data_IF_852777776350
#
_entry.id   IF_852777776350
#
_cell.length_a   1.000
_cell.length_b   1.000
_cell.length_c   1.000
_cell.angle_alpha   90.00
_cell.angle_beta   90.00
_cell.angle_gamma   90.00
#
_symmetry.space_group_name_H-M   'P 1'
#
loop_
_entity.id
_entity.type
_entity.pdbx_description
1 polymer ?
#
# COMPACT_ATOMS: atom_id res chain seq x y z
N UNK A 1 -60.41 -23.31 -71.85
CA UNK A 1 -60.07 -24.73 -71.62
C UNK A 1 -58.88 -25.36 -71.02
N UNK A 2 -59.31 -26.09 -70.11
CA UNK A 2 -57.89 -26.35 -69.17
C UNK A 2 -57.40 -25.98 -67.95
N UNK A 3 -58.04 -26.55 -66.90
CA UNK A 3 -58.00 -26.25 -65.33
C UNK A 3 -56.57 -26.20 -64.76
N UNK A 4 -57.11 -25.88 -63.67
CA UNK A 4 -55.68 -25.56 -62.83
C UNK A 4 -55.07 -26.79 -62.08
N UNK A 5 -53.85 -26.86 -61.82
CA UNK A 5 -53.40 -27.87 -60.79
C UNK A 5 -52.62 -27.33 -60.09
N UNK A 6 -53.48 -27.84 -58.95
CA UNK A 6 -52.89 -27.81 -57.41
C UNK A 6 -51.67 -28.51 -57.36
N UNK A 7 -50.48 -27.68 -56.43
CA UNK A 7 -48.92 -28.07 -56.12
C UNK A 7 -50.06 -28.25 -54.49
N UNK A 8 -49.33 -29.24 -53.51
CA UNK A 8 -49.48 -29.60 -52.35
C UNK A 8 -48.71 -28.01 -51.11
N UNK A 9 -49.33 -27.51 -50.24
CA UNK A 9 -48.53 -27.42 -49.18
C UNK A 9 -48.34 -28.49 -48.19
N UNK A 10 -46.61 -28.48 -48.20
CA UNK A 10 -46.21 -29.43 -47.64
C UNK A 10 -44.63 -28.91 -47.26
N UNK A 11 -44.42 -28.65 -45.72
CA UNK A 11 -43.20 -28.82 -45.67
C UNK A 11 -42.45 -27.54 -45.10
N UNK A 12 -42.57 -26.67 -45.03
CA UNK A 12 -41.62 -25.67 -44.22
C UNK A 12 -41.61 -25.85 -42.47
N UNK A 13 -41.14 -27.04 -42.22
CA UNK A 13 -41.19 -27.21 -40.72
C UNK A 13 -39.88 -27.31 -40.65
N UNK A 14 -39.02 -26.25 -39.56
CA UNK A 14 -38.36 -26.57 -38.35
C UNK A 14 -36.59 -26.70 -38.72
N UNK A 15 -36.01 -25.43 -39.35
CA UNK A 15 -34.46 -25.25 -38.98
C UNK A 15 -34.16 -24.01 -37.78
N UNK A 16 -35.09 -24.30 -36.63
CA UNK A 16 -34.79 -23.50 -35.52
C UNK A 16 -33.29 -24.12 -35.10
N UNK A 17 -32.37 -23.29 -35.85
CA UNK A 17 -31.39 -23.87 -35.25
C UNK A 17 -30.83 -23.21 -33.97
N UNK A 18 -31.25 -24.11 -32.69
CA UNK A 18 -30.26 -23.74 -31.52
C UNK A 18 -29.23 -23.16 -31.63
N UNK A 19 -29.18 -21.87 -31.50
CA UNK A 19 -27.84 -20.75 -31.18
C UNK A 19 -27.93 -21.16 -29.15
N UNK A 20 -26.86 -22.09 -29.15
CA UNK A 20 -26.63 -22.63 -28.04
C UNK A 20 -25.72 -22.02 -27.56
N UNK A 21 -26.10 -20.50 -26.90
CA UNK A 21 -25.27 -19.43 -25.65
C UNK A 21 -24.52 -20.39 -24.96
N UNK A 22 -23.22 -20.74 -25.17
CA UNK A 22 -22.31 -20.65 -24.28
C UNK A 22 -21.74 -19.37 -23.51
N UNK A 23 -22.73 -19.15 -22.39
CA UNK A 23 -22.19 -18.46 -21.80
C UNK A 23 -20.77 -19.06 -20.97
N UNK A 24 -19.51 -18.66 -21.73
CA UNK A 24 -18.30 -18.88 -21.22
C UNK A 24 -18.48 -18.01 -19.65
N UNK A 25 -18.67 -18.32 -18.36
CA UNK A 25 -18.23 -18.36 -16.90
C UNK A 25 -17.11 -18.21 -17.20
N UNK A 26 -16.17 -16.84 -17.54
CA UNK A 26 -14.98 -16.57 -16.94
C UNK A 26 -15.38 -16.28 -15.33
N UNK A 27 -15.23 -17.23 -15.05
CA UNK A 27 -14.51 -17.00 -13.42
C UNK A 27 -13.34 -16.84 -13.33
N UNK A 28 -13.00 -15.34 -13.21
CA UNK A 28 -12.06 -14.55 -13.30
C UNK A 28 -11.66 -15.28 -11.38
N UNK A 29 -10.17 -15.91 -11.52
CA UNK A 29 -9.90 -16.25 -10.09
C UNK A 29 -9.09 -14.72 -10.17
N UNK A 30 -10.28 -13.20 -8.93
CA UNK A 30 -9.39 -12.53 -8.19
C UNK A 30 -9.37 -13.32 -7.54
N UNK A 31 -7.51 -13.00 -7.40
CA UNK A 31 -7.05 -13.01 -6.39
C UNK A 31 -6.94 -11.84 -5.18
N UNK A 32 -7.64 -12.52 -4.49
CA UNK A 32 -7.99 -11.70 -3.02
C UNK A 32 -6.78 -11.09 -2.55
N UNK A 33 -6.12 -10.45 -3.07
CA UNK A 33 -4.72 -9.46 -2.41
C UNK A 33 -5.46 -9.58 -0.93
N UNK A 34 -4.32 -10.04 -0.18
CA UNK A 34 -4.32 -10.14 1.44
C UNK A 34 -3.90 -8.81 2.32
N UNK A 35 -5.07 -8.77 2.83
CA UNK A 35 -4.98 -7.29 3.34
C UNK A 35 -3.32 -7.00 3.99
N UNK A 36 -3.12 -5.77 4.17
CA UNK A 36 -1.65 -5.37 4.50
C UNK A 36 -1.88 -5.63 6.03
N UNK A 37 -0.68 -6.30 6.41
CA UNK A 37 -0.34 -6.16 8.28
C UNK A 37 -0.23 -5.30 8.69
N UNK A 38 0.35 -4.01 8.00
CA UNK A 38 0.47 -2.88 8.75
C UNK A 38 -0.21 -1.72 7.52
N UNK A 39 -0.94 -0.79 8.37
CA UNK A 39 -1.14 0.45 7.57
C UNK A 39 -0.07 1.52 8.48
N UNK A 40 0.50 2.25 7.14
CA UNK A 40 1.20 3.51 7.35
C UNK A 40 0.98 4.78 6.88
N UNK A 41 0.70 5.90 8.25
CA UNK A 41 0.64 7.38 7.57
C UNK A 41 1.56 8.20 8.15
N UNK A 42 1.42 9.68 7.17
CA UNK A 42 1.76 10.30 7.93
C UNK A 42 1.13 11.54 8.65
N UNK A 43 1.40 11.90 9.54
CA UNK A 43 0.85 12.82 10.57
C UNK A 43 1.73 14.20 10.38
N UNK A 44 1.31 14.99 10.23
CA UNK A 44 1.48 16.26 10.46
C UNK A 44 1.45 16.22 12.28
N UNK A 45 2.67 16.98 13.02
CA UNK A 45 2.91 17.10 14.22
C UNK A 45 2.00 18.32 14.94
N UNK A 46 2.11 19.64 13.73
CA UNK A 46 1.66 21.14 14.64
C UNK A 46 -0.26 20.80 14.63
N UNK A 47 -0.70 20.26 13.66
CA UNK A 47 -2.26 20.01 13.03
C UNK A 47 -2.58 18.84 13.85
N UNK A 48 -2.00 17.82 14.04
CA UNK A 48 -2.70 16.34 13.78
C UNK A 48 -2.95 15.54 13.06
N UNK A 49 -3.33 16.47 11.96
CA UNK A 49 -3.83 15.87 10.58
C UNK A 49 -2.60 14.97 9.96
N UNK A 50 -3.88 14.15 9.60
CA UNK A 50 -2.72 12.49 8.38
C UNK A 50 -2.69 13.45 7.18
N UNK A 51 -1.90 13.66 6.56
CA UNK A 51 -1.10 14.13 5.19
C UNK A 51 -2.32 13.42 3.70
N UNK A 52 -2.57 13.56 3.03
CA UNK A 52 -3.06 13.08 1.95
C UNK A 52 -2.03 12.22 1.19
N UNK A 53 -2.36 10.73 0.59
CA UNK A 53 -1.70 9.73 -0.19
C UNK A 53 -2.09 10.05 -1.19
N UNK A 54 -1.14 9.91 -2.47
CA UNK A 54 -1.47 9.69 -3.70
C UNK A 54 -0.38 8.40 -4.25
N UNK A 55 -1.73 7.13 -4.81
CA UNK A 55 -1.02 6.41 -5.33
C UNK A 55 -0.16 6.10 -6.51
N UNK A 56 0.59 6.04 -7.30
CA UNK A 56 1.29 5.83 -8.38
C UNK A 56 2.41 4.90 -8.36
N UNK A 57 2.28 3.98 -9.74
CA UNK A 57 3.25 3.35 -10.01
C UNK A 57 3.38 1.97 -8.64
N UNK A 58 2.66 1.91 -8.18
CA UNK A 58 2.64 0.77 -6.82
C UNK A 58 3.50 1.30 -5.63
N UNK A 59 3.53 2.59 -5.68
CA UNK A 59 4.03 3.48 -4.22
C UNK A 59 2.94 4.63 -4.25
N UNK A 60 3.58 4.99 -2.80
CA UNK A 60 2.36 5.64 -2.42
C UNK A 60 3.46 6.89 -2.00
N UNK A 61 2.64 8.25 -2.24
CA UNK A 61 3.24 9.78 -2.33
C UNK A 61 2.66 10.43 -1.23
N UNK A 62 3.22 11.02 -0.17
CA UNK A 62 2.39 12.23 0.62
C UNK A 62 3.19 13.31 0.36
N UNK A 63 2.53 14.89 0.14
CA UNK A 63 3.01 15.96 -0.12
C UNK A 63 3.74 16.44 1.53
N UNK A 64 4.69 16.73 1.94
CA UNK A 64 5.41 17.82 2.57
C UNK A 64 6.03 18.78 2.34
N UNK A 65 5.80 19.81 3.64
CA UNK A 65 5.84 21.22 3.21
C UNK A 65 7.37 21.50 4.16
N UNK A 66 8.13 21.47 3.71
CA UNK A 66 9.81 22.33 4.35
C UNK A 66 9.67 22.80 5.60
N UNK A 67 10.26 22.25 6.43
CA UNK A 67 9.85 23.05 7.53
C UNK A 67 9.28 22.16 8.36
N UNK A 68 8.00 21.64 7.75
CA UNK A 68 7.33 21.09 9.10
C UNK A 68 7.47 19.61 9.51
N UNK A 69 6.93 19.53 10.70
CA UNK A 69 7.60 18.32 11.28
C UNK A 69 5.85 16.66 11.43
N UNK A 70 6.91 16.22 11.32
CA UNK A 70 5.76 14.94 11.01
C UNK A 70 6.27 13.71 11.77
N UNK A 71 5.05 12.75 12.13
CA UNK A 71 5.39 11.46 12.40
C UNK A 71 4.60 10.52 12.02
N UNK A 72 5.12 9.27 11.82
CA UNK A 72 4.77 8.11 11.01
C UNK A 72 4.33 7.52 11.98
N UNK A 73 2.42 7.14 11.45
CA UNK A 73 1.63 6.47 12.18
C UNK A 73 1.65 5.06 11.43
N UNK A 74 2.03 4.18 12.73
CA UNK A 74 1.79 2.32 12.45
C UNK A 74 0.93 2.09 13.08
N UNK A 75 -0.31 1.37 12.32
CA UNK A 75 -1.66 0.96 12.99
C UNK A 75 -1.52 -0.73 12.22
N UNK A 76 -1.58 -2.14 13.77
CA UNK A 76 -1.13 -3.34 13.26
C UNK A 76 -2.86 -3.43 12.60
N UNK A 77 -2.60 -4.31 11.72
CA UNK A 77 -4.54 -4.48 11.29
C UNK A 77 -4.54 -5.72 11.34
N UNK A 78 -3.74 -6.59 12.25
CA UNK A 78 -3.82 -8.11 12.81
C UNK A 78 -4.22 -7.92 14.06
N UNK A 79 -4.43 -9.63 14.50
CA UNK A 79 -4.99 -10.10 15.53
C UNK A 79 -3.89 -10.39 16.48
N UNK A 80 -2.51 -10.27 16.39
CA UNK A 80 -1.48 -11.25 16.65
C UNK A 80 -0.51 -9.75 16.46
N UNK A 81 0.57 -10.19 17.25
CA UNK A 81 1.93 -9.31 17.46
C UNK A 81 2.49 -9.13 16.48
N UNK A 82 3.09 -7.86 15.90
CA UNK A 82 4.31 -7.94 14.74
C UNK A 82 5.34 -6.89 15.27
N UNK A 83 6.28 -7.30 14.53
CA UNK A 83 7.73 -6.41 14.57
C UNK A 83 7.86 -5.86 13.71
N UNK A 84 7.78 -4.13 13.72
CA UNK A 84 8.48 -3.42 12.62
C UNK A 84 9.40 -2.51 12.57
N UNK A 85 10.13 -3.06 11.39
CA UNK A 85 12.17 -2.40 11.08
C UNK A 85 11.14 -1.29 10.76
N UNK A 86 11.14 -0.01 11.06
CA UNK A 86 10.64 1.41 10.26
C UNK A 86 12.28 1.89 9.67
N UNK A 87 12.04 2.35 8.66
CA UNK A 87 13.27 3.06 7.75
C UNK A 87 12.69 4.54 7.62
N UNK A 88 13.86 5.59 7.65
CA UNK A 88 13.08 7.05 7.07
C UNK A 88 14.41 7.07 6.24
N UNK A 89 14.22 7.57 4.84
CA UNK A 89 15.38 8.22 4.17
C UNK A 89 16.87 6.88 3.99
N UNK A 90 16.18 5.44 4.26
CA UNK A 90 16.89 4.21 3.92
C UNK A 90 17.54 4.30 5.32
N UNK A 91 17.65 4.65 6.49
CA UNK A 91 18.04 4.84 7.90
C UNK A 91 16.86 4.48 9.08
N UNK A 92 17.39 3.22 9.42
CA UNK A 92 16.34 2.67 10.91
C UNK A 92 16.71 3.65 11.70
N UNK A 93 14.80 4.25 12.08
CA UNK A 93 14.39 4.86 12.91
C UNK A 93 15.26 4.67 14.24
N UNK A 94 15.52 3.41 14.71
CA UNK A 94 16.08 3.39 16.37
C UNK A 94 17.33 3.17 16.19
N UNK A 95 18.23 3.19 15.22
CA UNK A 95 19.28 2.24 15.39
C UNK A 95 20.04 3.83 14.44
N UNK A 96 19.67 4.39 13.69
CA UNK A 96 20.30 5.25 13.20
C UNK A 96 21.55 4.51 12.26
N UNK A 97 21.39 3.48 12.25
CA UNK A 97 22.26 2.89 10.90
C UNK A 97 21.90 3.19 9.49
N UNK A 98 22.35 2.19 8.50
CA UNK A 98 21.82 2.04 7.22
C UNK A 98 20.43 1.03 7.91
N UNK A 99 19.48 1.22 7.44
CA UNK A 99 18.05 -0.04 7.31
C UNK A 99 18.12 -1.29 6.85
N UNK A 100 18.26 -2.53 7.63
CA UNK A 100 18.21 -3.55 7.30
C UNK A 100 17.06 -4.56 8.19
N UNK A 101 16.74 -5.15 7.39
CA UNK A 101 15.39 -6.49 8.14
C UNK A 101 15.91 -7.25 8.71
N UNK A 102 17.09 -7.19 9.73
CA UNK A 102 17.64 -7.91 10.70
C UNK A 102 17.86 -7.33 12.08
N UNK A 103 17.40 -5.50 11.87
CA UNK A 103 17.33 -4.71 12.56
C UNK A 103 16.54 -4.83 13.82
N UNK A 104 16.64 -4.17 14.70
CA UNK A 104 15.77 -3.77 16.08
C UNK A 104 14.46 -3.13 15.09
N UNK A 105 13.40 -3.25 15.99
CA UNK A 105 12.48 -2.42 15.49
C UNK A 105 11.20 -2.45 16.27
N UNK A 106 10.50 -1.72 16.03
CA UNK A 106 9.09 -1.33 16.92
C UNK A 106 8.32 -2.84 16.91
N UNK A 107 7.67 -3.32 18.50
CA UNK A 107 6.48 -4.02 18.62
C UNK A 107 5.39 -3.47 18.45
N UNK A 108 4.19 -3.86 17.85
CA UNK A 108 3.05 -3.57 18.22
C UNK A 108 2.66 -4.72 18.53
N UNK A 109 1.33 -4.28 19.35
CA UNK A 109 0.06 -5.53 19.86
C UNK A 109 -1.16 -5.34 18.85
N UNK A 110 -1.67 -6.28 18.93
CA UNK A 110 -2.91 -6.77 18.16
C UNK A 110 -3.98 -5.32 18.09
N UNK A 111 -3.76 -4.98 16.76
CA UNK A 111 -4.89 -3.79 16.54
C UNK A 111 -4.25 -2.54 16.74
N UNK A 112 -2.93 -2.41 17.57
CA UNK A 112 -2.26 -1.43 18.08
C UNK A 112 -1.97 -0.70 17.32
N UNK A 113 -2.23 1.14 17.37
CA UNK A 113 -1.86 2.05 16.70
C UNK A 113 -0.70 2.92 17.56
N UNK A 114 0.33 3.56 16.64
CA UNK A 114 1.63 4.19 17.76
C UNK A 114 1.62 5.55 16.41
N UNK A 115 2.79 6.16 16.92
CA UNK A 115 2.69 7.71 16.54
C UNK A 115 4.35 7.48 16.67
N UNK A 116 5.54 7.75 15.70
CA UNK A 116 6.79 7.81 16.01
C UNK A 116 7.26 8.51 15.11
N UNK A 117 7.49 10.12 16.17
CA UNK A 117 7.69 11.42 16.13
C UNK A 117 9.20 11.60 15.75
N UNK A 118 10.28 10.64 15.55
CA UNK A 118 11.53 10.90 15.42
C UNK A 118 12.03 9.89 15.43
N UNK A 119 13.81 10.19 14.91
CA UNK A 119 14.70 8.58 15.44
C UNK A 119 15.45 9.20 16.60
N UNK A 120 14.90 7.62 17.59
CA UNK A 120 15.69 7.46 18.73
C UNK A 120 17.06 8.24 18.58
N UNK A 121 17.34 8.76 19.96
CA UNK A 121 18.43 9.20 20.08
C UNK A 121 18.77 8.40 21.54
N UNK A 122 18.12 8.61 22.28
CA UNK A 122 18.08 7.74 24.02
C UNK A 122 16.23 7.36 23.96
N UNK A 123 16.44 6.89 25.35
CA UNK A 123 15.32 6.42 25.68
C UNK A 123 14.24 7.37 25.85
N UNK A 124 14.60 8.88 26.19
CA UNK A 124 14.12 9.77 26.79
C UNK A 124 14.18 10.69 25.46
N UNK A 125 15.04 10.59 24.25
CA UNK A 125 15.30 11.98 23.47
C UNK A 125 14.92 11.30 22.07
N UNK A 126 14.28 12.49 21.16
CA UNK A 126 14.30 12.00 19.76
C UNK A 126 14.70 12.84 18.73
N UNK A 127 15.22 12.91 17.81
CA UNK A 127 15.39 14.18 17.10
C UNK A 127 14.16 13.53 16.20
N UNK A 128 13.28 14.85 15.67
CA UNK A 128 12.22 15.23 15.10
C UNK A 128 12.27 14.70 13.60
N UNK A 129 12.00 14.12 13.32
CA UNK A 129 11.28 13.98 11.70
C UNK A 129 10.41 14.92 10.87
N UNK A 130 11.67 15.66 10.07
CA UNK A 130 11.03 17.08 9.27
C UNK A 130 11.46 17.00 8.06
N UNK A 131 10.28 17.58 7.30
CA UNK A 131 10.48 18.10 5.76
C UNK A 131 11.42 18.82 5.35
N UNK A 132 12.26 18.64 4.52
CA UNK A 132 13.70 19.61 4.40
C UNK A 132 13.97 19.41 2.92
N UNK A 133 14.63 20.27 2.15
CA UNK A 133 15.73 20.08 1.14
C UNK A 133 16.47 18.34 0.59
N UNK A 134 16.70 18.26 0.10
CA UNK A 134 17.14 16.40 -0.35
C UNK A 134 18.47 16.60 0.11
N UNK A 135 19.29 17.81 0.39
CA UNK A 135 20.70 17.94 0.20
C UNK A 135 20.78 18.02 2.20
N UNK A 136 19.41 18.69 2.87
CA UNK A 136 19.63 19.43 4.22
C UNK A 136 19.47 17.89 4.86
N UNK A 137 19.37 16.75 4.04
CA UNK A 137 18.54 15.73 4.66
C UNK A 137 19.37 14.82 5.82
N UNK A 138 19.20 14.63 6.82
CA UNK A 138 20.29 13.75 7.61
C UNK A 138 20.98 12.68 7.24
N UNK A 139 20.48 11.46 6.25
CA UNK A 139 21.18 10.72 5.37
C UNK A 139 21.61 11.45 4.28
N UNK A 140 21.38 12.45 3.61
CA UNK A 140 22.66 13.21 2.67
C UNK A 140 23.42 13.67 2.88
N UNK A 141 23.51 14.24 4.62
CA UNK A 141 24.71 14.78 5.32
C UNK A 141 25.65 13.92 5.80
N UNK A 142 25.22 12.80 6.22
CA UNK A 142 25.70 11.21 6.50
C UNK A 142 26.39 10.48 5.57
N UNK A 143 26.39 10.76 3.95
CA UNK A 143 26.79 9.80 2.32
C UNK A 143 26.06 9.12 2.04
N UNK A 144 24.61 9.25 2.58
CA UNK A 144 23.54 8.08 2.31
C UNK A 144 22.60 8.31 1.31
N UNK A 145 22.42 9.42 0.43
CA UNK A 145 21.61 10.22 -0.42
C UNK A 145 20.47 9.55 -1.06
N UNK A 146 20.89 7.80 -1.74
CA UNK A 146 19.94 6.85 -2.40
C UNK A 146 18.74 6.95 -2.08
N UNK A 147 18.47 7.18 -1.04
CA UNK A 147 16.86 6.68 -0.21
C UNK A 147 15.84 7.82 0.45
N UNK A 148 16.49 9.16 0.31
CA UNK A 148 16.02 10.24 0.30
C UNK A 148 14.86 10.65 0.20
N UNK A 149 13.99 10.82 1.29
CA UNK A 149 12.12 11.19 0.93
C UNK A 149 11.25 9.90 1.02
N UNK A 150 12.17 8.47 1.43
CA UNK A 150 11.63 7.53 1.47
C UNK A 150 11.40 6.77 2.45
N UNK A 151 9.74 6.83 2.74
CA UNK A 151 9.67 5.63 3.90
C UNK A 151 9.44 4.34 4.22
N UNK A 152 10.07 3.64 4.21
CA UNK A 152 10.17 2.29 4.63
C UNK A 152 9.61 1.63 5.75
N UNK A 153 8.69 0.55 5.69
CA UNK A 153 8.55 -0.91 6.94
C UNK A 153 8.56 -1.96 6.39
N UNK A 154 9.15 -2.78 7.29
CA UNK A 154 9.73 -4.04 6.76
C UNK A 154 8.54 -5.21 8.40
N UNK A 155 7.58 -5.37 8.12
CA UNK A 155 6.76 -6.34 8.98
C UNK A 155 6.80 -7.90 9.36
N UNK A 156 7.03 -8.18 10.36
CA UNK A 156 7.06 -9.64 10.48
C UNK A 156 6.11 -9.90 11.95
N UNK A 157 5.34 -11.26 11.33
CA UNK A 157 4.95 -11.58 12.36
C UNK A 157 5.51 -12.39 13.59
N UNK A 158 5.17 -12.35 14.87
CA UNK A 158 5.82 -13.23 15.68
C UNK A 158 5.40 -14.93 15.70
#
# INVERSE_FOLDING_TARGET
MRSPVSLPRRAALCQLAAVSLLASLHAGCATAAMPPLLDLQLVERDSGSVLAQYASAGRRYSPGSPGARYAIRLSNRTGERVLVVLSVDGVNAITGDTAGFGQTGYVLGPWETTDIAGWRKSDERIAAFEFTSLGDSYAARTGRPANVGVVGAAVFRE
#
